data_IF_583222996373
#
_entry.id   IF_583222996373
#
_cell.length_a   1.000
_cell.length_b   1.000
_cell.length_c   1.000
_cell.angle_alpha   90.00
_cell.angle_beta   90.00
_cell.angle_gamma   90.00
#
_symmetry.space_group_name_H-M   'P 1'
#
loop_
_entity.id
_entity.type
_entity.pdbx_description
1 polymer ?
#
# COMPACT_ATOMS: atom_id res chain seq x y z
N UNK A 1 36.49 6.50 2.28
CA UNK A 1 36.12 5.57 1.08
C UNK A 1 34.93 3.87 2.09
N UNK A 2 34.22 4.48 1.94
CA UNK A 2 32.99 3.85 2.67
C UNK A 2 31.62 3.46 2.37
N UNK A 3 31.26 2.43 1.72
CA UNK A 3 30.38 1.48 1.58
C UNK A 3 29.30 1.91 0.90
N UNK A 4 29.01 1.52 -0.47
CA UNK A 4 27.80 1.41 -1.67
C UNK A 4 26.91 1.30 -0.54
N UNK A 5 25.94 2.40 -0.50
CA UNK A 5 24.36 2.26 -1.00
C UNK A 5 23.74 1.41 -1.75
N UNK A 6 24.17 -0.13 -2.10
CA UNK A 6 23.17 -0.29 -3.60
C UNK A 6 21.78 -0.01 -2.73
N UNK A 7 21.08 0.33 -3.70
CA UNK A 7 19.27 0.52 -3.56
C UNK A 7 19.28 -0.59 -3.47
N UNK A 8 18.26 -0.58 -2.37
CA UNK A 8 17.48 -2.25 -2.14
C UNK A 8 17.25 -2.84 -3.60
N UNK A 9 17.35 -3.68 -3.28
CA UNK A 9 17.11 -4.95 -4.41
C UNK A 9 15.55 -4.51 -5.19
N UNK A 10 15.42 -3.56 -5.96
CA UNK A 10 14.20 -3.27 -6.38
C UNK A 10 13.59 -4.86 -6.44
N UNK A 11 12.93 -4.64 -5.98
CA UNK A 11 11.29 -6.30 -5.32
C UNK A 11 10.99 -6.07 -6.89
N UNK A 12 11.47 -7.88 -7.61
CA UNK A 12 11.41 -7.79 -9.02
C UNK A 12 10.11 -8.73 -8.97
N UNK A 13 9.23 -7.99 -8.94
CA UNK A 13 7.60 -9.01 -9.05
C UNK A 13 7.58 -8.73 -10.40
N UNK A 14 7.07 -10.24 -11.00
CA UNK A 14 6.91 -10.63 -11.95
C UNK A 14 4.88 -10.13 -12.38
N UNK A 15 5.55 -9.77 -13.65
CA UNK A 15 4.24 -8.85 -13.68
C UNK A 15 3.31 -9.55 -13.56
N UNK A 16 2.84 -11.12 -13.93
CA UNK A 16 1.61 -11.88 -12.96
C UNK A 16 2.00 -12.10 -11.90
N UNK A 17 2.56 -11.35 -11.08
CA UNK A 17 2.49 -11.66 -9.64
C UNK A 17 1.07 -10.88 -9.00
N UNK A 18 0.69 -11.36 -8.52
CA UNK A 18 -0.92 -10.87 -7.79
C UNK A 18 -0.71 -10.92 -6.19
N UNK A 19 -0.82 -9.81 -5.83
CA UNK A 19 -0.48 -8.95 -5.12
C UNK A 19 -2.00 -8.90 -3.38
N UNK A 20 -2.14 -10.57 -3.09
CA UNK A 20 -3.16 -10.60 -2.19
C UNK A 20 -2.85 -10.26 -0.88
N UNK A 21 -3.56 -9.75 -0.36
CA UNK A 21 -4.02 -8.91 1.10
C UNK A 21 -3.80 -9.73 2.44
N UNK A 22 -2.94 -10.50 2.95
CA UNK A 22 -2.98 -10.70 4.41
C UNK A 22 -3.51 -10.68 5.64
N UNK A 23 -4.01 -11.52 6.30
CA UNK A 23 -5.11 -11.18 7.43
C UNK A 23 -4.68 -9.35 7.89
N UNK A 24 -3.68 -9.13 8.27
CA UNK A 24 -3.23 -8.24 8.34
C UNK A 24 -3.54 -6.91 7.43
N UNK A 25 -3.58 -7.30 6.43
CA UNK A 25 -3.66 -6.08 5.27
C UNK A 25 -4.92 -6.07 4.93
N UNK A 26 -5.61 -6.67 5.53
CA UNK A 26 -7.12 -6.70 5.13
C UNK A 26 -7.64 -5.89 6.48
N UNK A 27 -7.50 -6.38 7.94
CA UNK A 27 -7.64 -5.72 8.71
C UNK A 27 -7.03 -4.01 8.44
N UNK A 28 -6.26 -3.48 8.17
CA UNK A 28 -5.43 -2.37 7.72
C UNK A 28 -5.90 -1.98 6.98
N UNK A 29 -6.46 -2.30 5.35
CA UNK A 29 -7.57 -2.23 4.69
C UNK A 29 -9.32 -1.38 5.14
N UNK A 30 -9.83 -2.37 6.45
CA UNK A 30 -10.80 -2.16 6.69
C UNK A 30 -10.74 -0.96 7.99
N UNK A 31 -10.02 -1.00 8.43
CA UNK A 31 -9.84 0.25 9.64
C UNK A 31 -9.20 1.68 8.72
N UNK A 32 -8.70 1.71 7.65
CA UNK A 32 -8.75 2.99 6.74
C UNK A 32 -9.96 3.09 6.36
N UNK A 33 -10.38 2.49 5.54
CA UNK A 33 -12.07 2.44 5.13
C UNK A 33 -12.77 2.91 6.38
N UNK A 34 -13.05 2.65 7.00
CA UNK A 34 -13.66 3.11 8.52
C UNK A 34 -13.36 4.40 9.32
N UNK A 35 -12.40 4.48 8.79
CA UNK A 35 -11.43 6.15 9.25
C UNK A 35 -11.62 7.37 8.40
N UNK A 36 -11.67 6.97 6.91
CA UNK A 36 -11.71 7.78 5.79
C UNK A 36 -13.43 8.17 6.09
N UNK A 37 -14.36 6.90 5.85
CA UNK A 37 -15.64 6.91 6.25
C UNK A 37 -15.87 8.07 7.27
N UNK A 38 -15.45 7.76 8.46
CA UNK A 38 -15.82 8.95 9.54
C UNK A 38 -14.99 10.02 9.98
N UNK A 39 -14.20 10.58 8.90
CA UNK A 39 -13.87 11.78 8.85
C UNK A 39 -14.72 12.96 7.82
N UNK A 40 -15.35 12.13 6.47
CA UNK A 40 -16.13 12.53 6.06
C UNK A 40 -17.33 13.49 7.00
N UNK A 41 -17.91 13.09 8.08
CA UNK A 41 -18.74 13.56 8.44
C UNK A 41 -17.89 14.74 9.11
N UNK A 42 -16.91 15.18 9.86
CA UNK A 42 -16.42 15.87 11.02
C UNK A 42 -15.63 17.20 10.41
N UNK A 43 -16.22 17.65 9.12
CA UNK A 43 -15.21 19.16 8.78
C UNK A 43 -13.98 18.91 7.76
N UNK A 44 -14.20 18.18 6.30
CA UNK A 44 -13.56 18.41 5.12
C UNK A 44 -12.23 17.91 4.97
N UNK A 45 -11.38 18.88 4.52
CA UNK A 45 -10.21 18.14 3.77
C UNK A 45 -8.81 17.75 5.36
N UNK A 46 -9.42 18.74 5.88
CA UNK A 46 -7.85 18.57 6.97
C UNK A 46 -8.75 16.99 8.01
N UNK A 47 -9.64 17.20 8.12
CA UNK A 47 -10.34 15.89 8.70
C UNK A 47 -9.95 14.35 8.45
N UNK A 48 -10.12 14.82 6.56
CA UNK A 48 -9.37 13.30 5.75
C UNK A 48 -8.07 13.26 5.80
N UNK A 49 -7.25 14.68 6.02
CA UNK A 49 -5.68 14.34 6.42
C UNK A 49 -5.21 13.75 7.68
N UNK A 50 -5.90 14.30 8.59
CA UNK A 50 -5.70 13.76 9.87
C UNK A 50 -5.85 12.15 10.04
N UNK A 51 -7.21 11.72 9.72
CA UNK A 51 -7.52 10.31 9.62
C UNK A 51 -6.21 9.64 9.15
N UNK A 52 -5.78 9.60 7.79
CA UNK A 52 -5.46 9.16 6.85
C UNK A 52 -3.76 9.12 7.70
N UNK A 53 -3.22 9.94 8.59
CA UNK A 53 -1.85 10.44 9.08
C UNK A 53 -2.46 9.43 10.19
N UNK A 54 -3.37 9.17 11.14
CA UNK A 54 -3.62 8.49 12.11
C UNK A 54 -3.84 7.28 11.90
N UNK A 55 -4.11 7.37 10.79
CA UNK A 55 -4.22 4.92 10.02
C UNK A 55 -2.73 4.62 9.82
N UNK A 56 -1.78 5.55 9.24
CA UNK A 56 -0.72 5.55 8.87
C UNK A 56 0.59 5.02 10.27
N UNK A 57 0.37 5.99 11.04
CA UNK A 57 0.78 5.67 12.25
C UNK A 57 0.87 4.62 13.19
N UNK A 58 -0.70 4.12 13.07
CA UNK A 58 -0.93 2.82 13.69
C UNK A 58 -0.71 1.77 13.01
N UNK A 59 -0.52 1.82 11.71
CA UNK A 59 0.14 0.65 11.14
C UNK A 59 1.48 0.51 10.44
N UNK A 60 2.34 1.97 11.00
CA UNK A 60 3.80 2.20 10.38
C UNK A 60 3.87 2.33 8.57
N UNK A 61 2.64 2.87 8.47
CA UNK A 61 2.55 2.87 7.42
C UNK A 61 2.66 4.39 6.31
N UNK A 62 2.23 4.75 5.26
CA UNK A 62 2.47 6.47 5.32
C UNK A 62 1.21 5.99 4.62
N UNK A 63 0.25 7.71 4.87
CA UNK A 63 -0.63 8.36 4.54
C UNK A 63 -1.51 7.28 3.23
N UNK A 64 -1.04 7.68 2.44
CA UNK A 64 -0.84 7.07 1.08
C UNK A 64 -1.41 5.46 0.48
N UNK A 65 -0.36 4.78 1.60
CA UNK A 65 -0.23 3.45 1.20
C UNK A 65 -2.10 2.73 1.41
N UNK A 66 -2.58 2.99 2.08
CA UNK A 66 -4.45 3.06 2.68
C UNK A 66 -4.88 2.62 0.75
N UNK A 67 -4.84 3.48 0.00
CA UNK A 67 -5.16 3.96 -1.39
C UNK A 67 -4.66 2.52 -1.99
N UNK A 68 -3.31 1.51 -1.82
CA UNK A 68 -3.03 0.69 -2.34
C UNK A 68 -3.98 -0.79 -1.95
N UNK A 69 -3.74 -0.47 -0.69
CA UNK A 69 -4.34 -1.49 0.03
C UNK A 69 -6.13 -1.94 -0.28
N UNK A 70 -6.72 -0.84 -0.84
CA UNK A 70 -7.84 -1.05 -0.72
C UNK A 70 -8.25 -1.18 -2.67
N UNK A 71 -7.19 -0.55 -3.80
CA UNK A 71 -7.08 -1.50 -4.70
C UNK A 71 -7.25 -2.99 -4.51
N UNK A 72 -6.20 -3.25 -3.60
CA UNK A 72 -5.83 -5.10 -3.56
C UNK A 72 -7.30 -5.90 -3.22
N UNK A 73 -7.99 -5.04 -1.70
CA UNK A 73 -9.18 -5.57 -1.48
C UNK A 73 -10.61 -6.21 -2.85
N UNK A 74 -10.10 -5.43 -3.98
CA UNK A 74 -11.62 -5.52 -4.36
C UNK A 74 -10.54 -6.67 -5.29
N UNK A 75 -9.85 -7.57 -5.22
CA UNK A 75 -9.09 -8.45 -5.82
C UNK A 75 -7.58 -8.54 -6.18
N UNK A 76 -7.01 -9.66 -6.47
CA UNK A 76 -5.48 -9.56 -6.40
C UNK A 76 -5.26 -8.93 -7.64
N UNK A 77 -4.31 -7.86 -6.84
CA UNK A 77 -4.00 -6.97 -8.32
C UNK A 77 -2.43 -7.25 -9.18
N UNK A 78 -2.30 -7.14 -10.35
CA UNK A 78 -1.25 -7.19 -10.68
C UNK A 78 -0.69 -6.00 -10.78
N UNK A 79 1.04 -5.51 -10.82
CA UNK A 79 2.02 -4.60 -10.92
C UNK A 79 0.83 -3.86 -12.02
N UNK A 80 0.97 -4.17 -13.25
CA UNK A 80 0.32 -3.09 -14.11
C UNK A 80 -1.10 -2.60 -13.93
N UNK A 81 -1.88 -3.30 -13.08
CA UNK A 81 -3.17 -3.05 -12.45
C UNK A 81 -3.07 -1.97 -11.59
N UNK A 82 -2.25 -2.49 -10.59
CA UNK A 82 -2.54 -0.81 -9.59
C UNK A 82 -1.54 0.51 -10.57
N UNK A 83 -0.39 0.34 -11.57
CA UNK A 83 0.17 1.26 -12.28
C UNK A 83 -1.01 1.89 -12.96
N UNK A 84 -2.12 1.43 -13.15
CA UNK A 84 -3.16 1.53 -14.27
C UNK A 84 -4.44 2.48 -13.24
N UNK A 85 -4.77 1.70 -11.98
CA UNK A 85 -4.95 2.44 -11.32
C UNK A 85 -4.54 4.13 -10.42
N UNK A 86 -3.48 3.81 -10.24
CA UNK A 86 -3.08 4.71 -9.53
C UNK A 86 -2.98 5.86 -11.01
N UNK A 87 -2.88 5.76 -11.74
CA UNK A 87 -2.23 6.97 -13.28
C UNK A 87 -3.19 8.12 -12.90
N UNK A 88 -4.34 7.92 -12.72
CA UNK A 88 -4.96 8.86 -12.52
C UNK A 88 -4.57 10.38 -10.86
N UNK A 89 -4.30 9.51 -10.36
CA UNK A 89 -3.84 10.16 -9.16
C UNK A 89 -2.72 10.86 -9.20
N UNK A 90 -1.94 10.70 -10.44
CA UNK A 90 -0.29 11.66 -10.36
C UNK A 90 0.31 10.93 -10.12
N UNK A 91 0.54 9.86 -9.44
CA UNK A 91 1.82 8.78 -8.82
C UNK A 91 2.35 8.02 -9.73
N UNK A 92 3.57 8.77 -9.86
CA UNK A 92 4.76 7.79 -10.67
C UNK A 92 4.75 6.21 -10.54
N UNK A 93 5.14 5.23 -11.62
CA UNK A 93 5.60 3.94 -11.32
C UNK A 93 6.60 4.05 -10.12
N UNK A 94 7.33 4.71 -9.67
CA UNK A 94 8.31 5.13 -8.59
C UNK A 94 7.55 4.94 -7.38
N UNK A 95 6.70 5.64 -7.49
CA UNK A 95 6.11 5.86 -6.17
C UNK A 95 4.91 4.54 -5.84
N UNK A 96 4.29 4.16 -6.86
CA UNK A 96 3.59 2.37 -6.48
C UNK A 96 4.63 1.63 -6.14
N UNK A 97 5.94 1.26 -6.72
CA UNK A 97 7.14 0.55 -6.02
C UNK A 97 7.46 0.71 -4.83
N UNK A 98 8.22 1.78 -4.73
CA UNK A 98 8.03 2.26 -3.51
C UNK A 98 6.70 2.08 -2.15
N UNK A 99 5.63 2.00 -2.37
CA UNK A 99 4.84 2.05 -1.71
C UNK A 99 4.50 0.16 -1.66
N UNK A 100 4.63 -0.48 -2.33
CA UNK A 100 4.52 -1.95 -2.51
C UNK A 100 5.77 -2.38 -1.53
N UNK A 101 6.74 -1.97 -2.04
CA UNK A 101 8.11 -2.07 -0.99
C UNK A 101 7.59 -2.26 0.83
N UNK A 102 7.26 -0.91 1.15
CA UNK A 102 6.83 -0.61 2.53
C UNK A 102 5.55 -1.85 2.81
N UNK A 103 4.93 -1.82 2.10
CA UNK A 103 3.78 -2.96 2.51
C UNK A 103 3.81 -4.34 2.59
N UNK A 104 4.57 -4.73 1.66
CA UNK A 104 5.58 -5.80 1.95
C UNK A 104 6.29 -6.29 3.13
N UNK A 105 7.28 -4.95 3.44
CA UNK A 105 8.02 -4.75 4.76
C UNK A 105 7.20 -5.40 5.82
N UNK A 106 6.34 -4.62 5.94
CA UNK A 106 4.86 -4.30 6.70
C UNK A 106 4.11 -5.58 6.93
N UNK A 107 4.65 -6.62 5.87
CA UNK A 107 3.77 -7.91 6.46
C UNK A 107 2.02 -7.58 5.69
N UNK A 108 1.67 -7.06 4.79
CA UNK A 108 0.98 -6.06 4.24
C UNK A 108 0.10 -7.45 3.82
N UNK A 109 1.12 -8.08 2.54
CA UNK A 109 0.72 -9.37 1.29
C UNK A 109 0.83 -10.91 1.95
N UNK A 110 0.00 -11.57 1.52
CA UNK A 110 0.71 -13.11 1.60
C UNK A 110 1.71 -13.12 0.60
N UNK A 111 2.84 -13.77 1.87
CA UNK A 111 4.43 -14.20 1.20
C UNK A 111 3.52 -15.64 0.86
N UNK A 112 3.41 -15.61 -0.46
CA UNK A 112 3.50 -17.67 -0.68
C UNK A 112 4.59 -18.42 -1.29
N UNK A 113 4.64 -18.91 0.11
CA UNK A 113 6.33 -19.68 0.03
C UNK A 113 6.42 -20.10 -1.12
N UNK A 114 6.76 -20.27 -2.23
CA UNK A 114 7.36 -20.96 -3.23
C UNK A 114 7.76 -22.44 -2.39
N UNK A 115 6.76 -23.37 -2.73
CA UNK A 115 7.00 -24.74 -1.72
C UNK A 115 7.99 -25.35 -3.30
N UNK A 116 9.53 -25.44 -2.76
CA UNK A 116 10.54 -26.25 -3.62
C UNK A 116 10.63 -27.37 -3.65
#
# INVERSE_FOLDING_TARGET
>A
MSTLDSPPERLRWPRTHRFNLSTKGREAETEYRERIAASRDQSGRASFDAARTAWATAWKLQSEDGLYLSEMVSGSATLPQLLTAMSDSGQTRKDVLDALGRLDDAGMFEHRQLIG
#
